data_IF_556242389953
#
_entry.id   IF_556242389953
#
_cell.length_a   1.000
_cell.length_b   1.000
_cell.length_c   1.000
_cell.angle_alpha   90.00
_cell.angle_beta   90.00
_cell.angle_gamma   90.00
#
_symmetry.space_group_name_H-M   'P 1'
#
loop_
_entity.id
_entity.type
_entity.pdbx_description
1 polymer ?
#
# COMPACT_ATOMS: atom_id res chain seq x y z
N UNK A 1 -0.30 17.45 35.08
CA UNK A 1 -1.35 17.15 35.08
C UNK A 1 -1.42 16.02 34.15
N UNK A 2 -1.13 14.57 34.11
CA UNK A 2 -1.29 13.73 33.46
C UNK A 2 -2.76 13.49 33.15
N UNK A 3 -3.56 13.59 33.54
CA UNK A 3 -5.13 13.58 33.57
C UNK A 3 -5.72 14.14 32.24
N UNK A 4 -5.56 15.06 32.37
CA UNK A 4 -6.08 16.33 31.04
C UNK A 4 -5.34 15.41 29.87
N UNK A 5 -4.16 14.91 29.89
CA UNK A 5 -4.00 14.05 28.76
C UNK A 5 -4.80 13.26 28.54
N UNK A 6 -4.78 12.00 29.11
CA UNK A 6 -5.34 10.76 29.27
C UNK A 6 -7.33 10.94 28.79
N UNK A 7 -7.39 11.82 29.55
CA UNK A 7 -8.94 12.52 29.06
C UNK A 7 -8.84 12.93 27.89
N UNK A 8 -8.40 13.85 26.92
CA UNK A 8 -8.40 14.09 25.72
C UNK A 8 -8.31 13.19 24.87
N UNK A 9 -7.24 12.32 25.31
CA UNK A 9 -6.89 11.14 24.03
C UNK A 9 -8.24 10.25 24.25
N UNK A 10 -8.41 9.92 25.51
CA UNK A 10 -10.01 9.14 25.37
C UNK A 10 -11.37 9.74 24.52
N UNK A 11 -11.11 11.02 24.55
CA UNK A 11 -12.62 11.24 24.15
C UNK A 11 -11.74 11.73 22.33
N UNK A 12 -11.03 12.18 21.96
CA UNK A 12 -10.68 11.85 20.36
C UNK A 12 -10.54 10.26 20.00
N UNK A 13 -9.98 9.32 20.50
CA UNK A 13 -10.37 7.88 20.37
C UNK A 13 -12.38 7.82 20.04
N UNK A 14 -12.91 8.29 20.97
CA UNK A 14 -14.43 7.82 21.01
C UNK A 14 -14.53 8.60 20.30
N UNK A 15 -14.45 9.80 19.47
CA UNK A 15 -14.91 10.50 18.16
C UNK A 15 -14.49 10.01 17.64
N UNK A 16 -13.45 9.73 16.96
CA UNK A 16 -12.55 8.41 15.70
C UNK A 16 -13.64 7.56 15.71
N UNK A 17 -13.29 7.06 16.84
CA UNK A 17 -14.40 5.26 16.77
C UNK A 17 -15.81 5.63 16.34
N UNK A 18 -16.44 6.57 17.11
CA UNK A 18 -17.97 6.81 16.36
C UNK A 18 -17.90 7.18 14.57
N UNK A 19 -17.10 8.36 14.26
CA UNK A 19 -17.41 8.98 13.01
C UNK A 19 -16.72 7.68 12.09
N UNK A 20 -15.87 6.70 11.99
CA UNK A 20 -16.03 5.72 11.62
C UNK A 20 -16.81 5.00 11.78
N UNK A 21 -17.72 4.45 12.61
CA UNK A 21 -19.02 3.70 12.47
C UNK A 21 -20.28 4.52 11.75
N UNK A 22 -20.55 5.86 11.98
CA UNK A 22 -21.44 6.48 11.31
C UNK A 22 -20.89 6.52 9.32
N UNK A 23 -19.81 6.67 9.52
CA UNK A 23 -19.45 6.38 7.83
C UNK A 23 -20.13 8.10 6.94
N UNK A 24 -19.94 7.85 5.74
CA UNK A 24 -20.40 9.00 4.78
C UNK A 24 -20.10 9.92 5.21
N UNK A 25 -20.67 10.95 5.30
CA UNK A 25 -20.58 12.60 5.59
C UNK A 25 -20.24 12.75 6.81
N UNK A 26 -21.15 11.91 7.52
CA UNK A 26 -20.28 12.42 8.81
C UNK A 26 -18.81 12.04 9.07
N UNK A 27 -18.15 11.24 8.87
CA UNK A 27 -16.53 11.05 8.54
C UNK A 27 -15.89 12.16 7.99
N UNK A 28 -16.88 12.37 6.99
CA UNK A 28 -16.03 13.68 5.58
C UNK A 28 -15.89 14.85 6.80
N UNK A 29 -16.89 15.15 7.50
CA UNK A 29 -16.65 16.36 8.25
C UNK A 29 -15.98 16.35 9.27
N UNK A 30 -15.87 14.89 10.11
CA UNK A 30 -14.74 14.56 11.36
C UNK A 30 -13.16 15.04 10.10
N UNK A 31 -13.01 14.67 8.55
CA UNK A 31 -11.54 14.54 8.25
C UNK A 31 -11.71 16.48 7.81
N UNK A 32 -12.73 16.98 7.56
CA UNK A 32 -12.74 17.80 7.16
C UNK A 32 -12.24 19.39 8.25
N UNK A 33 -12.57 18.91 9.78
CA UNK A 33 -12.07 19.63 10.59
C UNK A 33 -10.71 19.51 10.96
N UNK A 34 -10.54 18.65 10.88
CA UNK A 34 -9.40 17.81 11.27
C UNK A 34 -8.23 18.04 9.72
N UNK A 35 -8.17 18.78 8.62
CA UNK A 35 -7.68 19.29 7.57
C UNK A 35 -7.57 20.79 7.79
N UNK A 36 -8.74 21.05 8.40
CA UNK A 36 -9.16 22.33 8.43
C UNK A 36 -7.97 23.34 9.38
N UNK A 37 -8.03 22.21 10.54
CA UNK A 37 -7.19 22.70 11.76
C UNK A 37 -5.87 22.29 11.32
N UNK A 38 -5.28 21.01 11.18
CA UNK A 38 -4.23 20.78 10.83
C UNK A 38 -3.71 21.95 9.68
N UNK A 39 -4.16 22.44 8.27
CA UNK A 39 -4.19 23.87 7.39
C UNK A 39 -3.54 24.85 8.37
N UNK A 40 -4.11 25.21 9.18
CA UNK A 40 -4.15 26.30 9.98
C UNK A 40 -3.00 26.59 10.91
N UNK A 41 -2.57 25.58 10.91
CA UNK A 41 -0.64 25.57 12.09
C UNK A 41 0.13 25.17 10.36
N UNK A 42 -0.21 24.22 9.53
CA UNK A 42 0.84 24.27 8.26
C UNK A 42 1.28 25.68 7.72
N UNK A 43 -0.18 26.40 7.51
CA UNK A 43 -0.26 28.21 6.96
C UNK A 43 0.51 29.04 7.52
N UNK A 44 0.01 28.71 9.57
CA UNK A 44 0.93 29.35 10.33
C UNK A 44 2.43 29.22 10.38
N UNK A 45 3.08 28.02 10.11
CA UNK A 45 4.29 27.39 9.91
C UNK A 45 5.06 28.45 8.96
N UNK A 46 4.43 28.29 7.49
CA UNK A 46 4.77 28.85 6.65
C UNK A 46 4.89 30.18 6.52
N UNK A 47 3.66 31.37 7.11
CA UNK A 47 4.09 32.66 7.30
C UNK A 47 4.97 32.73 8.42
N UNK A 48 5.73 31.89 9.86
CA UNK A 48 6.43 32.80 10.72
C UNK A 48 7.79 32.60 9.97
N UNK A 49 8.30 31.78 8.33
CA UNK A 49 9.06 32.15 7.53
C UNK A 49 9.00 33.62 6.75
N UNK A 50 8.08 34.04 7.21
CA UNK A 50 8.03 35.19 6.23
C UNK A 50 7.16 34.98 4.57
N UNK A 51 6.76 34.16 4.42
CA UNK A 51 6.31 33.13 3.54
C UNK A 51 5.19 33.69 3.44
N UNK A 52 4.05 33.78 2.39
CA UNK A 52 2.63 34.48 1.81
C UNK A 52 2.04 33.40 1.24
N UNK A 53 1.76 32.06 1.47
CA UNK A 53 1.04 31.40 0.71
C UNK A 53 -0.78 31.51 0.62
N UNK A 54 -0.91 31.50 -0.37
CA UNK A 54 -2.40 31.54 -0.71
C UNK A 54 -3.09 30.67 -0.32
N UNK A 55 -3.20 30.83 1.36
CA UNK A 55 -3.41 29.75 2.24
C UNK A 55 -5.32 30.04 1.85
N UNK A 56 -6.01 30.76 2.30
CA UNK A 56 -7.67 30.67 2.03
C UNK A 56 -8.03 29.97 0.79
N UNK A 57 -7.49 30.34 -0.04
CA UNK A 57 -7.46 29.62 -1.74
C UNK A 57 -7.42 28.04 -0.98
N UNK A 58 -6.30 27.64 -0.51
CA UNK A 58 -6.10 26.32 -0.62
C UNK A 58 -6.66 25.75 0.19
N UNK A 59 -7.52 26.15 1.65
CA UNK A 59 -8.15 25.45 2.82
C UNK A 59 -9.38 25.31 2.38
N UNK A 60 -9.87 26.75 1.53
CA UNK A 60 -11.36 26.55 0.63
C UNK A 60 -11.29 25.07 -0.53
N UNK A 61 -10.02 24.94 -1.02
CA UNK A 61 -10.41 23.85 -2.47
C UNK A 61 -9.84 22.58 -1.42
N UNK A 62 -9.14 22.25 -0.15
CA UNK A 62 -9.12 21.56 -0.21
C UNK A 62 -10.21 20.80 0.60
N UNK A 63 -11.18 21.54 1.22
CA UNK A 63 -12.65 21.32 1.72
C UNK A 63 -13.61 20.81 0.64
N UNK A 64 -13.08 21.72 -0.58
CA UNK A 64 -14.02 20.99 -1.70
C UNK A 64 -13.24 19.38 -2.29
N UNK A 65 -12.42 19.03 -1.95
CA UNK A 65 -11.61 17.89 -2.51
C UNK A 65 -12.00 16.84 -1.71
N UNK A 66 -12.37 17.18 -0.39
CA UNK A 66 -12.85 16.08 0.39
C UNK A 66 -14.29 15.67 0.30
N UNK A 67 -14.96 16.81 0.11
CA UNK A 67 -16.80 16.75 -0.56
C UNK A 67 -16.25 15.89 -1.52
N UNK A 68 -15.54 15.88 -2.74
CA UNK A 68 -15.58 15.70 -4.11
C UNK A 68 -15.33 13.92 -3.99
N UNK A 69 -14.37 14.08 -3.04
CA UNK A 69 -13.89 11.98 -2.69
C UNK A 69 -14.94 11.70 -2.31
N UNK A 70 -16.08 12.34 -1.32
CA UNK A 70 -17.04 11.31 -0.80
C UNK A 70 -18.21 11.30 -2.17
N UNK A 71 -18.66 11.92 -2.56
CA UNK A 71 -19.87 11.95 -4.46
C UNK A 71 -19.11 10.89 -5.24
N UNK A 72 -17.93 11.18 -5.70
CA UNK A 72 -17.29 10.06 -6.77
C UNK A 72 -15.60 10.13 -6.10
N UNK A 73 -14.69 9.40 -6.11
CA UNK A 73 -13.20 9.23 -5.85
C UNK A 73 -12.15 9.81 -6.76
N UNK A 74 -13.31 9.76 -7.69
CA UNK A 74 -12.06 10.48 -9.10
C UNK A 74 -11.82 11.58 -9.25
N UNK A 75 -13.10 12.15 -8.65
CA UNK A 75 -13.27 13.87 -8.84
C UNK A 75 -11.96 14.56 -8.41
N UNK A 76 -11.91 14.15 -7.30
CA UNK A 76 -10.12 14.54 -6.39
C UNK A 76 -9.69 14.10 -6.97
N UNK A 77 -9.05 13.54 -7.99
CA UNK A 77 -8.00 13.18 -8.59
C UNK A 77 -7.58 14.21 -9.93
N UNK A 78 -9.11 15.18 -10.34
CA UNK A 78 -8.91 15.95 -11.30
C UNK A 78 -9.03 17.38 -10.84
N UNK A 79 -9.44 17.62 -9.97
CA UNK A 79 -9.75 19.09 -8.64
C UNK A 79 -7.78 19.26 -8.18
N UNK A 80 -6.88 18.20 -7.65
CA UNK A 80 -5.88 18.49 -7.70
C UNK A 80 -5.17 19.67 -8.49
N UNK A 81 -4.65 18.82 -9.97
CA UNK A 81 -4.28 19.70 -10.89
C UNK A 81 -4.66 20.85 -11.20
N UNK A 82 -6.24 20.97 -11.57
CA UNK A 82 -7.10 22.44 -11.56
C UNK A 82 -6.83 22.87 -10.65
N UNK A 83 -6.59 22.63 -9.48
CA UNK A 83 -6.85 23.93 -8.54
C UNK A 83 -5.31 24.14 -8.37
N UNK A 84 -4.16 23.45 -8.10
CA UNK A 84 -2.77 23.69 -8.57
C UNK A 84 -2.62 24.97 -9.26
N UNK A 85 -3.22 24.41 -10.86
CA UNK A 85 -3.37 25.51 -11.56
C UNK A 85 -3.91 27.09 -11.20
N UNK A 86 -4.98 26.82 -10.89
CA UNK A 86 -5.58 28.11 -10.32
C UNK A 86 -5.09 28.97 -9.56
N UNK A 87 -4.13 28.26 -8.19
CA UNK A 87 -3.70 29.04 -7.29
C UNK A 87 -2.18 29.50 -8.08
N UNK A 88 -1.53 29.10 -8.87
CA UNK A 88 -0.28 29.29 -9.59
C UNK A 88 -1.07 30.80 -10.50
N UNK A 89 -1.97 30.67 -10.69
CA UNK A 89 -2.83 31.62 -11.80
C UNK A 89 -3.73 33.34 -10.81
N UNK A 90 -3.77 32.62 -9.32
CA UNK A 90 -4.41 33.49 -8.43
C UNK A 90 -2.98 34.78 -7.54
N UNK A 91 -2.06 33.64 -7.61
CA UNK A 91 -1.00 34.31 -7.06
C UNK A 91 0.35 34.84 -8.05
N UNK A 92 -0.45 34.99 -9.50
CA UNK A 92 -0.19 35.64 -10.09
C UNK A 92 -0.04 36.83 -10.43
N UNK A 93 -1.66 36.73 -10.37
CA UNK A 93 -2.53 38.41 -10.09
C UNK A 93 -2.18 39.12 -8.39
N UNK A 94 -1.22 38.67 -8.00
CA UNK A 94 -1.19 39.35 -6.43
C UNK A 94 -0.71 40.67 -6.36
N UNK A 95 -0.73 41.99 -5.88
CA UNK A 95 0.10 42.93 -5.93
C UNK A 95 1.77 43.04 -5.75
N UNK A 96 1.90 41.78 -5.08
CA UNK A 96 3.64 41.51 -4.77
C UNK A 96 3.51 40.02 -6.04
N UNK A 97 5.02 40.02 -6.29
CA UNK A 97 5.46 39.58 -6.84
C UNK A 97 5.60 38.01 -5.98
N UNK A 98 4.90 37.12 -6.37
CA UNK A 98 4.94 35.95 -5.62
C UNK A 98 6.05 35.16 -5.59
N UNK A 99 6.81 34.54 -4.35
CA UNK A 99 8.24 33.72 -4.57
C UNK A 99 8.00 32.28 -4.99
N UNK A 100 8.71 31.99 -5.66
CA UNK A 100 8.96 30.36 -5.94
C UNK A 100 8.31 29.58 -4.18
N UNK A 101 8.80 30.03 -3.05
CA UNK A 101 8.57 29.60 -2.26
C UNK A 101 7.09 29.62 -1.29
N UNK A 102 6.47 30.89 -1.93
CA UNK A 102 4.39 30.81 -2.03
C UNK A 102 4.22 29.77 -2.85
N UNK A 103 4.20 29.80 -3.97
CA UNK A 103 3.91 28.54 -4.79
C UNK A 103 4.07 27.79 -4.44
N UNK A 104 5.29 27.06 -4.35
CA UNK A 104 5.84 25.61 -3.51
C UNK A 104 5.24 25.55 -2.21
N UNK A 105 4.61 26.52 -1.21
CA UNK A 105 4.01 26.15 -0.23
C UNK A 105 2.94 26.06 0.24
N UNK A 106 1.75 26.87 -0.95
CA UNK A 106 0.45 26.76 -1.72
C UNK A 106 0.15 25.63 -1.97
N UNK A 107 0.83 24.86 -2.99
CA UNK A 107 1.17 23.56 -3.56
C UNK A 107 1.03 22.03 -2.90
N UNK A 108 2.24 22.73 -2.03
CA UNK A 108 2.61 21.47 -0.83
C UNK A 108 1.40 21.48 0.31
N UNK A 109 0.52 22.75 0.96
CA UNK A 109 -0.50 22.58 1.62
C UNK A 109 -1.83 21.72 1.15
N UNK A 110 -1.83 22.14 -0.03
CA UNK A 110 -3.30 21.63 -1.11
C UNK A 110 -2.72 19.82 -1.07
N UNK A 111 -1.25 19.44 -1.71
CA UNK A 111 -1.08 18.04 -1.69
C UNK A 111 -1.34 17.39 -0.20
N UNK A 112 0.08 17.62 0.62
CA UNK A 112 0.00 17.33 1.77
C UNK A 112 -1.37 17.68 2.58
N UNK A 113 -1.95 19.09 2.89
CA UNK A 113 -3.38 18.77 4.22
C UNK A 113 -4.48 18.59 3.56
N UNK A 114 -4.74 18.59 2.06
CA UNK A 114 -5.94 18.37 1.14
C UNK A 114 -6.32 16.90 0.65
N UNK A 115 -5.06 16.46 -0.35
CA UNK A 115 -4.99 15.84 -1.00
C UNK A 115 -4.93 14.42 0.07
N UNK A 116 -3.68 14.30 0.11
CA UNK A 116 -3.49 13.27 1.33
C UNK A 116 -4.16 12.46 1.93
N UNK A 117 -5.21 13.20 2.88
CA UNK A 117 -5.98 12.99 3.74
C UNK A 117 -7.54 12.62 3.28
N UNK A 118 -7.25 13.08 1.89
CA UNK A 118 -8.67 12.52 1.20
C UNK A 118 -8.83 11.15 0.70
N UNK A 119 -7.93 10.58 0.54
CA UNK A 119 -7.44 9.16 1.20
C UNK A 119 -8.29 8.61 1.69
N UNK A 120 -8.38 9.20 2.95
CA UNK A 120 -9.00 8.07 3.99
C UNK A 120 -10.48 8.46 3.81
N UNK A 121 -11.38 9.28 3.55
CA UNK A 121 -12.68 9.43 2.88
C UNK A 121 -12.67 8.53 1.91
N UNK A 122 -11.99 8.07 0.73
CA UNK A 122 -12.17 7.33 -0.20
C UNK A 122 -11.72 6.03 0.26
N UNK A 123 -10.97 5.78 1.65
CA UNK A 123 -11.18 4.08 2.07
C UNK A 123 -12.09 4.12 2.75
N UNK A 124 -12.84 4.72 3.35
CA UNK A 124 -13.84 4.48 4.27
C UNK A 124 -15.44 4.73 3.56
N UNK A 125 -15.57 4.90 2.16
CA UNK A 125 -16.00 5.17 1.14
C UNK A 125 -15.92 3.90 -0.08
N UNK A 126 -15.35 3.00 0.49
CA UNK A 126 -15.08 1.40 -0.12
C UNK A 126 -16.47 0.63 0.57
N UNK A 127 -16.94 0.52 -1.12
CA UNK A 127 -18.22 -0.79 -1.14
C UNK A 127 -18.05 -2.01 -1.51
N UNK A 128 -18.98 -2.59 -1.44
CA UNK A 128 -18.42 -4.46 -1.06
C UNK A 128 -17.79 -4.52 -2.44
N UNK A 129 -16.88 -4.48 -3.09
CA UNK A 129 -16.18 -5.00 -4.25
C UNK A 129 -15.32 -6.32 -4.01
N UNK A 130 -14.66 -6.09 -2.23
CA UNK A 130 -13.31 -7.18 -2.29
C UNK A 130 -14.16 -9.09 -1.97
N UNK A 131 -13.60 -9.58 -2.60
CA UNK A 131 -14.13 -10.89 -1.95
C UNK A 131 -13.45 -12.07 -1.10
N UNK A 132 -12.61 -11.10 0.09
CA UNK A 132 -11.96 -11.65 0.60
C UNK A 132 -12.76 -10.57 1.95
N UNK A 133 -13.87 -10.90 2.21
CA UNK A 133 -14.49 -9.85 4.25
C UNK A 133 -15.36 -11.20 4.71
N UNK A 134 -15.08 -10.99 5.99
CA UNK A 134 -16.10 -10.89 7.20
C UNK A 134 -17.19 -9.67 7.15
N UNK A 135 -17.98 -10.11 7.48
CA UNK A 135 -19.25 -9.32 8.52
C UNK A 135 -18.47 -8.95 9.70
N UNK A 136 -17.59 -7.44 10.28
CA UNK A 136 -16.72 -7.17 11.71
C UNK A 136 -17.81 -6.25 12.40
N UNK A 137 -18.39 -7.20 13.37
CA UNK A 137 -19.47 -6.72 14.68
C UNK A 137 -18.52 -5.63 15.00
N UNK A 138 -18.76 -4.22 15.44
CA UNK A 138 -17.72 -3.72 15.90
C UNK A 138 -18.93 -2.80 16.43
N UNK A 139 -19.29 -2.77 18.07
CA UNK A 139 -20.20 -2.20 18.87
C UNK A 139 -21.79 -2.48 18.10
N UNK A 140 -21.98 -3.19 18.24
CA UNK A 140 -23.57 -3.55 17.20
C UNK A 140 -24.06 -3.26 16.31
N UNK A 141 -22.99 -2.61 15.47
CA UNK A 141 -23.35 -2.02 14.06
C UNK A 141 -22.33 -2.59 13.05
N UNK A 142 -23.23 -3.14 12.02
CA UNK A 142 -22.33 -3.98 10.61
C UNK A 142 -21.45 -2.87 9.78
N UNK A 143 -19.96 -3.33 10.45
CA UNK A 143 -18.99 -1.81 9.75
C UNK A 143 -18.97 -2.52 8.34
N UNK A 144 -19.49 -1.11 7.39
CA UNK A 144 -18.80 -1.51 6.03
C UNK A 144 -16.98 -2.42 5.67
N UNK A 145 -16.98 -2.76 4.58
CA UNK A 145 -15.41 -3.03 4.19
C UNK A 145 -14.77 -1.58 4.70
N UNK A 146 -14.83 -0.62 3.88
CA UNK A 146 -14.15 0.64 3.87
C UNK A 146 -14.12 0.70 5.65
N UNK A 147 -14.87 1.05 6.23
CA UNK A 147 -14.63 1.00 7.65
C UNK A 147 -13.85 -0.11 8.32
N UNK A 148 -13.86 -1.33 8.24
CA UNK A 148 -12.74 -2.19 8.60
C UNK A 148 -11.52 -1.71 8.03
N UNK A 149 -11.20 -1.43 6.80
CA UNK A 149 -9.50 -1.24 6.69
C UNK A 149 -9.61 0.46 7.07
N UNK A 150 -10.09 1.40 7.58
CA UNK A 150 -9.97 2.17 8.20
C UNK A 150 -9.48 1.99 10.07
N UNK A 151 -10.34 1.11 10.67
CA UNK A 151 -10.16 0.77 11.51
C UNK A 151 -8.76 -0.23 11.29
N UNK A 152 -8.32 -0.83 10.73
CA UNK A 152 -6.71 -1.75 11.12
C UNK A 152 -5.92 -0.65 9.90
N UNK A 153 -6.08 0.35 8.99
CA UNK A 153 -4.64 1.35 9.51
C UNK A 153 -4.95 2.09 10.43
N UNK A 154 -5.82 2.39 10.74
CA UNK A 154 -5.58 3.17 12.97
C UNK A 154 -4.75 2.12 13.57
N UNK A 155 -5.22 0.94 13.51
CA UNK A 155 -4.17 0.29 14.28
C UNK A 155 -2.89 0.17 14.39
N UNK A 156 -2.53 0.05 13.23
CA UNK A 156 -1.31 -0.60 12.82
C UNK A 156 -0.66 0.82 12.88
N UNK A 157 -1.20 1.99 12.67
CA UNK A 157 -0.63 3.50 12.93
C UNK A 157 -0.34 3.19 14.46
N UNK A 158 -1.19 2.88 15.43
CA UNK A 158 -1.31 2.93 17.02
C UNK A 158 -0.25 1.99 17.58
N UNK A 159 -0.30 1.01 16.95
CA UNK A 159 0.57 -0.06 17.71
C UNK A 159 1.98 0.44 17.03
N UNK A 160 2.14 0.69 16.29
CA UNK A 160 3.48 1.25 15.96
C UNK A 160 4.07 2.28 16.47
N UNK A 161 3.46 3.25 17.20
CA UNK A 161 3.57 4.76 18.19
C UNK A 161 3.69 3.97 19.04
N UNK A 162 2.86 2.84 19.72
CA UNK A 162 2.99 2.17 21.17
C UNK A 162 4.52 1.54 21.21
N UNK A 163 4.66 0.78 20.14
CA UNK A 163 5.98 -0.22 20.46
C UNK A 163 7.00 0.71 19.96
N UNK A 164 7.13 1.25 18.94
CA UNK A 164 8.15 2.47 19.32
C UNK A 164 8.45 3.36 20.49
N UNK A 165 7.15 3.96 21.37
CA UNK A 165 7.49 4.28 22.24
C UNK A 165 7.80 3.90 23.66
N UNK A 166 7.42 2.62 23.59
CA UNK A 166 7.48 1.71 24.61
C UNK A 166 8.92 1.17 24.69
N UNK A 167 9.69 0.90 23.44
CA UNK A 167 10.78 0.69 23.06
C UNK A 167 12.27 1.25 22.92
N UNK A 168 11.23 2.53 22.70
CA UNK A 168 12.39 3.66 22.46
C UNK A 168 12.84 4.46 23.91
N UNK A 169 12.33 3.94 24.76
CA UNK A 169 12.27 4.02 26.46
C UNK A 169 12.87 3.34 26.96
N UNK A 170 12.72 1.84 26.80
CA UNK A 170 13.63 1.21 27.61
C UNK A 170 14.94 0.91 27.41
N UNK A 171 15.41 0.58 25.67
CA UNK A 171 16.95 0.25 25.35
C UNK A 171 17.36 1.29 24.43
N UNK A 172 16.03 2.26 23.71
CA UNK A 172 16.69 3.33 23.03
C UNK A 172 18.20 4.16 23.20
N UNK A 173 19.28 3.79 22.93
CA UNK A 173 20.52 4.15 22.75
C UNK A 173 20.86 4.98 21.47
N UNK A 174 20.21 4.73 20.23
CA UNK A 174 21.13 5.62 18.85
C UNK A 174 20.32 5.93 18.33
N UNK A 175 20.34 7.34 18.23
CA UNK A 175 19.45 8.24 17.71
C UNK A 175 19.19 8.07 16.03
N UNK A 176 17.96 7.96 16.08
CA UNK A 176 17.90 8.16 14.22
C UNK A 176 17.90 9.08 13.99
N UNK A 177 17.56 10.44 13.91
CA UNK A 177 18.10 11.50 12.97
C UNK A 177 18.51 12.29 14.09
N UNK A 178 18.93 13.86 13.37
CA UNK A 178 19.19 14.77 14.29
C UNK A 178 18.27 15.85 14.42
N UNK A 179 17.34 15.70 13.56
CA UNK A 179 15.67 16.07 12.99
C UNK A 179 14.98 16.02 14.91
N UNK A 180 14.90 14.86 14.57
CA UNK A 180 14.18 14.35 16.18
C UNK A 180 15.07 13.69 16.69
N UNK A 181 15.79 14.33 17.65
CA UNK A 181 16.79 13.41 18.69
C UNK A 181 15.74 12.97 19.70
N UNK A 182 14.98 12.65 20.03
CA UNK A 182 14.29 12.09 20.97
C UNK A 182 13.68 10.69 20.16
N UNK A 183 13.99 10.62 18.60
CA UNK A 183 13.75 8.93 17.99
C UNK A 183 15.08 8.25 17.92
N UNK A 184 14.58 7.17 18.58
CA UNK A 184 15.70 6.01 18.93
C UNK A 184 15.80 4.98 17.06
N UNK A 185 16.58 4.43 16.55
CA UNK A 185 16.72 3.18 15.80
C UNK A 185 16.15 2.03 16.71
N UNK A 186 16.37 1.79 17.60
CA UNK A 186 15.72 0.42 18.45
C UNK A 186 14.14 0.75 18.42
N UNK A 187 13.75 1.58 18.93
CA UNK A 187 12.49 2.36 18.80
C UNK A 187 11.95 2.23 17.70
N UNK A 188 12.38 2.89 16.38
CA UNK A 188 11.86 2.33 14.81
C UNK A 188 12.11 1.13 14.74
N UNK A 189 12.80 0.18 14.96
CA UNK A 189 12.63 -0.69 14.57
C UNK A 189 11.57 -1.74 15.23
N UNK A 190 11.08 -1.32 16.55
CA UNK A 190 10.26 -1.85 17.21
C UNK A 190 9.04 -1.64 16.74
N UNK A 191 8.80 -0.13 16.23
CA UNK A 191 7.49 0.09 15.86
C UNK A 191 6.98 -0.53 14.59
N UNK A 192 8.03 -0.38 13.72
CA UNK A 192 8.06 -1.18 12.47
C UNK A 192 7.39 -2.78 12.85
N UNK A 193 8.05 -3.76 13.60
CA UNK A 193 8.06 -5.01 14.24
C UNK A 193 6.43 -5.10 14.46
N UNK A 194 5.73 -4.06 15.77
CA UNK A 194 4.44 -3.99 16.31
C UNK A 194 3.47 -3.46 15.30
N UNK A 195 3.79 -2.85 14.33
CA UNK A 195 3.06 -2.45 12.60
C UNK A 195 2.75 -4.16 11.83
N UNK A 196 3.78 -4.42 12.10
CA UNK A 196 3.62 -6.13 11.38
C UNK A 196 2.96 -6.70 11.35
N UNK A 197 3.43 -7.22 12.98
CA UNK A 197 2.15 -7.74 13.67
C UNK A 197 0.77 -7.90 13.74
N UNK A 198 0.50 -6.53 13.99
CA UNK A 198 -1.16 -6.13 13.79
C UNK A 198 -1.73 -6.33 12.39
N UNK A 199 -0.66 -6.02 11.22
CA UNK A 199 -1.27 -6.39 10.13
C UNK A 199 -1.74 -7.45 9.96
N UNK A 200 -0.32 -8.48 9.73
CA UNK A 200 -0.25 -9.80 9.81
C UNK A 200 -1.96 -10.28 10.55
N UNK A 201 -2.12 -10.17 11.90
CA UNK A 201 -3.38 -10.50 12.71
C UNK A 201 -4.51 -10.14 11.57
N UNK A 202 -4.43 -8.90 11.33
CA UNK A 202 -5.26 -8.53 10.47
C UNK A 202 -5.82 -8.98 8.54
N UNK A 203 -4.67 -9.22 8.20
CA UNK A 203 -4.89 -10.10 7.24
C UNK A 203 -4.84 -11.84 7.46
N UNK A 204 -4.52 -12.13 8.67
CA UNK A 204 -5.54 -13.52 8.81
C UNK A 204 -6.77 -13.44 9.02
N UNK A 205 -7.17 -12.82 9.89
CA UNK A 205 -8.55 -12.73 10.54
C UNK A 205 -9.56 -12.26 9.24
N UNK A 206 -9.24 -11.26 8.39
CA UNK A 206 -9.98 -11.01 7.18
C UNK A 206 -10.11 -12.12 5.97
N UNK A 207 -9.08 -13.57 6.13
CA UNK A 207 -9.01 -14.40 5.19
C UNK A 207 -8.34 -13.73 4.41
N UNK A 208 -7.33 -12.80 3.84
CA UNK A 208 -6.61 -12.30 2.44
C UNK A 208 -6.23 -13.57 1.79
N UNK A 209 -5.85 -13.36 0.57
CA UNK A 209 -5.02 -14.12 -0.10
C UNK A 209 -3.74 -13.73 0.64
N UNK A 210 -2.72 -15.38 0.33
CA UNK A 210 -1.61 -15.19 1.01
C UNK A 210 -1.10 -14.33 1.80
N UNK A 211 -2.16 -13.77 3.35
CA UNK A 211 -2.29 -13.50 4.36
C UNK A 211 -0.89 -13.33 4.75
N UNK A 212 0.08 -13.87 5.02
CA UNK A 212 1.53 -13.66 5.62
C UNK A 212 2.22 -12.59 4.67
N UNK A 213 2.40 -12.70 3.35
CA UNK A 213 2.80 -11.85 2.27
C UNK A 213 1.97 -10.30 2.38
N UNK A 214 0.69 -10.45 2.32
CA UNK A 214 -0.35 -9.20 1.81
C UNK A 214 -0.27 -8.81 2.99
N UNK A 215 -0.24 -9.09 4.60
CA UNK A 215 -0.13 -8.91 6.12
C UNK A 215 1.23 -8.18 5.64
N UNK A 216 2.57 -8.59 5.60
CA UNK A 216 3.41 -8.55 5.84
C UNK A 216 4.10 -7.25 4.71
N UNK A 217 3.44 -7.05 3.41
CA UNK A 217 3.69 -6.21 2.70
C UNK A 217 3.05 -4.87 3.65
N UNK A 218 1.66 -5.00 3.52
CA UNK A 218 1.26 -3.92 4.14
C UNK A 218 1.86 -3.49 5.64
N UNK A 219 2.24 -3.96 6.29
CA UNK A 219 2.66 -3.65 7.79
C UNK A 219 4.00 -2.81 7.59
N UNK A 220 4.80 -3.34 6.93
CA UNK A 220 6.26 -2.79 6.26
C UNK A 220 5.53 -1.17 5.68
N UNK A 221 5.30 -1.20 4.94
CA UNK A 221 4.08 0.00 4.06
C UNK A 221 4.01 1.03 5.33
N UNK A 222 2.70 0.60 5.86
CA UNK A 222 2.32 1.81 6.81
C UNK A 222 3.35 1.96 7.88
N UNK A 223 4.60 0.72 8.60
CA UNK A 223 5.67 1.28 9.31
C UNK A 223 6.00 2.10 8.92
N UNK A 224 6.91 1.69 8.03
CA UNK A 224 7.58 3.20 7.28
C UNK A 224 6.98 4.77 6.72
N UNK A 225 5.83 4.17 6.36
CA UNK A 225 5.21 5.42 6.11
C UNK A 225 4.74 6.72 7.13
N UNK A 226 4.36 5.68 8.48
CA UNK A 226 4.60 6.56 9.45
C UNK A 226 5.47 7.12 10.04
N UNK A 227 6.59 6.22 9.34
CA UNK A 227 7.82 6.87 10.88
C UNK A 227 8.05 8.39 9.89
N UNK A 228 8.02 7.90 8.32
CA UNK A 228 8.98 9.26 7.08
C UNK A 228 7.88 9.85 7.66
N UNK A 229 6.28 10.09 8.31
CA UNK A 229 5.01 11.33 8.03
C UNK A 229 5.95 11.96 9.11
N UNK A 230 5.85 11.15 10.37
CA UNK A 230 6.54 12.19 12.03
C UNK A 230 8.05 12.82 11.28
N UNK A 231 8.60 12.44 11.07
CA UNK A 231 10.09 12.98 10.40
C UNK A 231 9.89 14.04 9.30
N UNK A 232 9.24 14.15 8.58
CA UNK A 232 8.73 14.83 7.55
C UNK A 232 8.27 16.52 8.36
N UNK A 233 7.17 15.72 9.27
CA UNK A 233 6.83 17.47 9.97
C UNK A 233 7.51 17.50 10.94
N UNK A 234 8.40 16.83 11.30
CA UNK A 234 9.46 17.13 12.68
C UNK A 234 10.45 18.02 11.38
N UNK A 235 11.13 17.95 10.42
CA UNK A 235 11.82 18.91 9.82
C UNK A 235 11.02 20.12 9.32
N UNK A 236 10.07 20.20 8.83
CA UNK A 236 9.11 21.00 8.72
C UNK A 236 9.03 22.27 9.71
N UNK A 237 9.20 21.49 11.42
CA UNK A 237 9.06 22.75 12.58
C UNK A 237 10.50 22.98 13.12
N UNK A 238 11.71 21.89 12.34
CA UNK A 238 12.78 22.59 12.60
C UNK A 238 12.93 23.72 11.59
N UNK A 239 12.72 23.55 10.35
CA UNK A 239 12.95 24.47 9.27
C UNK A 239 12.37 25.95 9.89
N UNK A 240 11.19 25.87 9.94
CA UNK A 240 10.20 26.57 10.57
C UNK A 240 10.63 27.84 12.01
N UNK A 241 12.10 26.73 12.77
CA UNK A 241 12.53 27.35 13.95
C UNK A 241 11.65 27.05 15.44
N UNK A 242 10.86 26.28 15.09
CA UNK A 242 9.44 26.08 16.22
C UNK A 242 9.90 24.86 17.16
N UNK A 243 9.16 24.21 18.27
CA UNK A 243 9.16 22.72 18.09
C UNK A 243 7.71 22.16 18.39
N UNK A 244 6.74 23.02 18.41
CA UNK A 244 5.18 22.87 18.20
C UNK A 244 4.53 23.26 17.02
N UNK A 245 3.84 22.23 16.24
CA UNK A 245 3.21 23.38 15.46
C UNK A 245 2.08 24.17 15.66
N UNK A 246 1.12 24.07 16.53
CA UNK A 246 0.37 24.69 17.27
C UNK A 246 0.04 24.18 18.82
N UNK A 247 -0.92 24.99 19.34
CA UNK A 247 -1.47 24.76 20.63
C UNK A 247 -3.11 24.61 20.97
N UNK A 248 -3.49 24.18 19.66
CA UNK A 248 -5.24 24.02 20.17
C UNK A 248 -5.65 22.50 20.37
N UNK A 249 -4.75 22.23 20.51
CA UNK A 249 -5.28 20.82 21.64
C UNK A 249 -4.58 20.67 23.09
N UNK A 250 -5.51 21.38 24.11
CA UNK A 250 -4.86 21.36 25.61
C UNK A 250 -4.05 20.21 26.24
N UNK A 251 -2.87 20.53 26.13
CA UNK A 251 -2.07 19.45 26.87
C UNK A 251 -1.43 18.15 25.67
N UNK A 252 -2.01 18.20 23.96
CA UNK A 252 -1.50 17.52 23.72
C UNK A 252 -0.78 17.94 21.97
N UNK A 253 -0.33 18.83 21.85
CA UNK A 253 0.25 19.80 21.02
C UNK A 253 -0.26 20.56 19.89
N UNK A 254 -0.17 20.90 19.05
CA UNK A 254 -0.94 20.73 17.54
C UNK A 254 -1.64 19.88 17.02
N UNK A 255 -2.33 20.15 16.27
CA UNK A 255 -3.52 18.76 15.23
C UNK A 255 -2.43 18.07 14.06
N UNK A 256 -1.72 19.24 13.43
CA UNK A 256 -0.91 18.52 12.68
C UNK A 256 0.61 17.53 13.18
N UNK A 257 0.38 17.28 14.40
CA UNK A 257 1.81 17.05 15.26
C UNK A 257 1.09 15.98 15.32
N UNK A 258 -0.14 15.67 15.08
CA UNK A 258 -0.76 14.21 15.48
C UNK A 258 -1.20 13.39 14.36
N UNK A 259 -1.15 14.41 13.34
CA UNK A 259 -1.61 14.09 12.07
C UNK A 259 -0.60 13.87 11.01
N UNK A 260 0.16 13.45 11.22
CA UNK A 260 1.66 13.82 10.58
C UNK A 260 2.20 11.81 10.10
N UNK A 261 1.70 11.10 10.62
CA UNK A 261 1.86 9.69 10.47
C UNK A 261 0.42 8.86 9.50
N UNK A 262 -0.75 10.22 9.71
CA UNK A 262 -1.81 9.82 9.14
C UNK A 262 -2.10 9.77 7.78
N UNK A 263 -1.50 11.08 7.03
CA UNK A 263 -1.22 12.06 5.91
C UNK A 263 -0.76 11.51 4.87
N UNK A 264 0.91 10.77 5.10
CA UNK A 264 1.23 9.41 3.84
C UNK A 264 0.59 7.66 4.18
N UNK A 265 0.12 7.45 5.57
CA UNK A 265 -0.30 5.90 5.37
C UNK A 265 -2.01 6.08 4.92
N UNK A 266 -2.61 7.21 4.53
CA UNK A 266 -3.68 6.96 3.32
C UNK A 266 -3.50 6.36 2.23
N UNK A 267 -3.29 7.14 1.33
CA UNK A 267 -3.27 6.75 0.10
C UNK A 267 -2.53 5.70 -0.53
N UNK A 268 -1.32 4.71 0.77
CA UNK A 268 -0.72 3.89 1.07
C UNK A 268 -1.69 2.75 1.10
N UNK A 269 -2.45 2.66 2.09
CA UNK A 269 -3.40 1.58 2.53
C UNK A 269 -4.46 1.71 1.39
N UNK A 270 -4.70 2.34 0.67
CA UNK A 270 -6.13 2.73 -0.57
C UNK A 270 -5.77 2.26 -1.58
N UNK A 271 -4.32 2.76 -1.95
CA UNK A 271 -4.06 1.91 -3.39
C UNK A 271 -3.64 -0.17 -3.08
N UNK A 272 -3.23 -0.28 -1.69
CA UNK A 272 -2.67 -1.25 -1.20
C UNK A 272 -3.92 -2.66 -0.97
N UNK A 273 -4.91 -2.12 -1.08
CA UNK A 273 -6.36 -2.31 -0.57
C UNK A 273 -7.03 -2.28 -1.83
N UNK A 274 -6.61 -1.58 -2.94
CA UNK A 274 -7.67 -1.41 -4.07
C UNK A 274 -6.96 -2.21 -5.16
N UNK A 275 -5.45 -2.29 -5.48
CA UNK A 275 -4.40 -3.00 -6.38
C UNK A 275 -4.02 -3.99 -6.23
N UNK A 276 -3.39 -4.06 -4.97
CA UNK A 276 -2.26 -4.87 -4.71
C UNK A 276 -2.95 -6.07 -4.10
N UNK A 277 -3.96 -5.92 -3.53
CA UNK A 277 -4.37 -7.09 -2.95
C UNK A 277 -5.51 -7.93 -3.71
N UNK A 278 -6.36 -7.14 -4.86
CA UNK A 278 -7.15 -8.22 -5.47
C UNK A 278 -5.88 -8.80 -6.99
N UNK A 279 -4.48 -7.89 -6.72
CA UNK A 279 -3.60 -8.69 -7.74
C UNK A 279 -3.07 -10.21 -6.87
N UNK A 280 -2.81 -10.03 -5.71
CA UNK A 280 -2.48 -11.08 -5.08
C UNK A 280 -3.58 -12.23 -5.03
N UNK A 281 -5.09 -11.93 -4.87
CA UNK A 281 -6.41 -12.94 -4.88
C UNK A 281 -6.19 -13.36 -6.54
N UNK A 282 -6.08 -12.49 -7.88
CA UNK A 282 -5.90 -13.60 -8.67
C UNK A 282 -4.78 -14.14 -9.27
N UNK A 283 -3.51 -13.98 -8.65
CA UNK A 283 -2.48 -14.79 -8.79
C UNK A 283 -2.79 -15.80 -8.03
N UNK A 284 -2.83 -16.13 -6.70
CA UNK A 284 -3.49 -17.26 -6.26
C UNK A 284 -4.60 -18.36 -6.38
N UNK A 285 -5.47 -17.51 -7.93
CA UNK A 285 -6.59 -18.30 -8.03
C UNK A 285 -6.10 -19.26 -9.47
N UNK A 286 -5.23 -18.35 -10.34
CA UNK A 286 -4.15 -18.51 -11.22
C UNK A 286 -3.41 -20.20 -10.81
N UNK A 287 -2.55 -19.77 -9.70
CA UNK A 287 -1.95 -20.94 -9.58
C UNK A 287 -3.14 -22.51 -9.11
N UNK A 288 -4.15 -22.24 -8.40
CA UNK A 288 -4.87 -23.40 -7.59
C UNK A 288 -5.53 -24.02 -8.93
N UNK A 289 -5.93 -23.06 -9.92
CA UNK A 289 -6.21 -23.42 -11.02
C UNK A 289 -5.15 -24.42 -12.15
N UNK A 290 -4.13 -23.98 -12.15
CA UNK A 290 -2.97 -24.57 -12.72
C UNK A 290 -2.93 -26.23 -11.93
N UNK A 291 -2.78 -26.10 -10.77
CA UNK A 291 -2.81 -27.43 -9.64
C UNK A 291 -3.88 -28.26 -9.75
N UNK A 292 -4.90 -27.65 -9.79
CA UNK A 292 -6.15 -28.80 -10.52
C UNK A 292 -5.74 -29.21 -11.13
N UNK A 293 -5.56 -28.62 -12.52
CA UNK A 293 -5.39 -28.91 -13.76
C UNK A 293 -4.13 -30.18 -14.48
N UNK A 294 -3.40 -30.04 -13.51
CA UNK A 294 -2.04 -30.99 -13.36
C UNK A 294 -2.68 -32.62 -12.46
N UNK A 295 -3.23 -32.19 -11.36
CA UNK A 295 -4.05 -32.91 -10.78
C UNK A 295 -4.94 -33.78 -11.59
N UNK A 296 -5.46 -33.06 -12.65
CA UNK A 296 -6.47 -33.30 -13.38
C UNK A 296 -5.99 -34.63 -14.16
N UNK A 297 -5.09 -34.05 -14.33
CA UNK A 297 -4.10 -34.78 -15.56
C UNK A 297 -3.18 -36.42 -15.29
N UNK A 298 -2.74 -36.25 -14.04
CA UNK A 298 -2.30 -37.44 -13.33
C UNK A 298 -3.16 -38.23 -13.11
N UNK A 299 -4.25 -37.94 -13.05
CA UNK A 299 -5.25 -39.41 -12.31
C UNK A 299 -5.98 -39.88 -13.71
N UNK A 300 -5.80 -39.00 -14.39
CA UNK A 300 -6.07 -40.16 -15.98
C UNK A 300 -5.03 -40.94 -16.39
N UNK A 301 -5.37 -41.75 -16.27
CA UNK A 301 -4.43 -43.30 -16.54
C UNK A 301 -3.94 -43.66 -17.95
N UNK A 302 -4.26 -42.76 -18.82
CA UNK A 302 -4.22 -42.83 -20.23
C UNK A 302 -3.27 -42.36 -20.75
N UNK A 303 -2.42 -43.01 -21.32
CA UNK A 303 -1.49 -42.58 -22.54
C UNK A 303 -0.14 -41.80 -21.44
N UNK A 304 1.15 -43.00 -21.68
CA UNK A 304 2.29 -42.56 -22.35
C UNK A 304 2.48 -41.72 -23.09
N UNK A 305 2.72 -40.64 -23.08
CA UNK A 305 3.34 -39.30 -24.12
C UNK A 305 2.45 -38.30 -23.83
N UNK A 306 3.38 -36.99 -22.57
CA UNK A 306 2.28 -35.68 -22.57
C UNK A 306 3.35 -34.93 -23.73
N UNK A 307 2.99 -34.82 -24.62
CA UNK A 307 2.86 -33.49 -25.31
C UNK A 307 2.71 -32.41 -24.74
N UNK A 308 3.40 -31.47 -23.75
CA UNK A 308 2.49 -30.50 -23.34
C UNK A 308 3.34 -29.37 -24.21
N UNK A 309 1.38 -28.60 -25.10
CA UNK A 309 1.91 -27.74 -25.77
C UNK A 309 1.51 -26.59 -25.46
N UNK A 310 2.66 -25.49 -24.49
CA UNK A 310 2.09 -24.24 -23.72
C UNK A 310 2.01 -22.89 -25.01
N UNK A 311 0.64 -23.07 -25.30
CA UNK A 311 0.57 -21.70 -26.11
C UNK A 311 0.77 -20.42 -25.03
N UNK A 312 1.84 -19.92 -25.11
CA UNK A 312 2.00 -18.35 -24.06
C UNK A 312 1.45 -17.36 -24.87
N UNK A 313 0.33 -16.82 -24.60
CA UNK A 313 -0.19 -15.68 -25.29
C UNK A 313 0.78 -14.44 -25.36
N UNK A 314 0.73 -13.58 -26.18
CA UNK A 314 1.72 -12.22 -26.13
C UNK A 314 1.18 -11.18 -25.13
N UNK A 315 1.44 -11.23 -24.27
CA UNK A 315 1.75 -9.53 -23.38
C UNK A 315 2.48 -10.18 -22.64
N UNK A 316 3.50 -9.21 -22.91
CA UNK A 316 4.98 -8.54 -22.33
C UNK A 316 5.45 -8.94 -21.02
N UNK A 317 6.66 -9.62 -20.67
CA UNK A 317 7.02 -10.50 -19.57
C UNK A 317 7.39 -11.88 -19.52
N UNK A 318 8.15 -12.25 -20.62
CA UNK A 318 8.19 -13.27 -20.91
C UNK A 318 9.32 -13.33 -19.71
N UNK A 319 10.29 -12.85 -18.79
CA UNK A 319 11.59 -13.01 -17.88
C UNK A 319 10.52 -14.06 -16.58
N UNK A 320 9.57 -13.29 -16.28
CA UNK A 320 9.16 -13.51 -14.70
C UNK A 320 8.47 -14.95 -15.06
N UNK A 321 7.22 -15.14 -16.48
CA UNK A 321 6.82 -16.00 -16.40
C UNK A 321 7.13 -17.83 -16.66
N UNK A 322 9.19 -17.24 -17.27
CA UNK A 322 10.25 -18.00 -17.49
C UNK A 322 10.53 -18.90 -15.66
N UNK A 323 11.01 -17.66 -15.17
CA UNK A 323 11.71 -17.56 -13.59
C UNK A 323 10.57 -17.94 -12.64
N UNK A 324 9.20 -18.17 -12.70
CA UNK A 324 8.19 -19.00 -12.34
C UNK A 324 8.00 -20.20 -12.40
N UNK A 325 8.37 -20.50 -14.06
CA UNK A 325 8.34 -21.99 -14.39
C UNK A 325 9.93 -22.59 -14.07
N UNK A 326 10.66 -21.71 -13.67
CA UNK A 326 12.02 -22.90 -13.58
C UNK A 326 11.92 -22.83 -11.68
N UNK A 327 11.27 -22.13 -10.61
CA UNK A 327 11.30 -21.77 -9.21
C UNK A 327 10.22 -23.11 -9.09
N UNK A 328 9.12 -22.98 -9.35
CA UNK A 328 8.05 -24.23 -9.10
C UNK A 328 8.11 -25.14 -9.68
N UNK A 329 9.66 -25.84 -10.43
CA UNK A 329 9.93 -27.08 -10.58
C UNK A 329 11.02 -27.68 -9.54
N UNK A 330 11.95 -26.82 -8.99
CA UNK A 330 13.06 -26.53 -7.83
C UNK A 330 13.01 -28.03 -6.94
N UNK A 331 11.55 -27.95 -6.08
CA UNK A 331 10.83 -29.09 -5.33
C UNK A 331 11.01 -30.57 -5.81
N UNK A 332 11.13 -30.41 -7.39
CA UNK A 332 10.60 -31.64 -7.98
C UNK A 332 12.01 -32.59 -8.14
N UNK A 333 12.55 -32.10 -8.03
CA UNK A 333 14.24 -32.68 -9.02
C UNK A 333 14.78 -33.89 -8.40
N UNK A 334 13.65 -34.37 -6.81
CA UNK A 334 14.39 -35.32 -6.15
C UNK A 334 13.75 -37.32 -6.94
N UNK A 335 12.89 -37.14 -7.57
CA UNK A 335 12.38 -38.96 -8.40
C UNK A 335 12.65 -38.57 -9.37
N UNK A 336 14.02 -39.60 -10.20
CA UNK A 336 13.92 -40.23 -10.93
C UNK A 336 12.83 -40.42 -12.48
N UNK A 337 12.25 -39.02 -13.16
CA UNK A 337 11.54 -39.39 -14.24
C UNK A 337 12.05 -38.77 -15.62
N UNK A 338 12.23 -39.40 -16.70
CA UNK A 338 12.32 -38.94 -17.71
C UNK A 338 11.53 -37.43 -18.65
N UNK A 339 12.16 -36.56 -18.36
CA UNK A 339 11.41 -35.70 -19.23
C UNK A 339 11.70 -35.11 -20.92
N UNK A 340 10.72 -35.11 -21.92
CA UNK A 340 11.08 -34.16 -23.03
C UNK A 340 10.07 -33.48 -23.41
N UNK A 341 10.68 -32.18 -23.37
CA UNK A 341 9.54 -31.57 -23.37
C UNK A 341 9.99 -30.13 -24.75
N UNK A 342 8.64 -30.32 -25.53
CA UNK A 342 9.16 -29.12 -26.71
C UNK A 342 8.12 -28.17 -26.69
N UNK A 343 9.02 -26.79 -26.76
CA UNK A 343 8.44 -25.33 -26.37
C UNK A 343 8.15 -25.02 -28.10
N UNK A 344 6.75 -25.06 -28.29
CA UNK A 344 6.38 -23.91 -29.31
C UNK A 344 6.01 -22.22 -29.41
N UNK A 345 6.54 -21.04 -29.81
CA UNK A 345 6.18 -20.11 -29.68
C UNK A 345 6.18 -19.23 -31.19
N UNK A 346 4.81 -19.10 -31.17
CA UNK A 346 3.91 -19.05 -32.57
C UNK A 346 3.71 -17.25 -32.30
N UNK A 347 4.10 -16.37 -32.98
CA UNK A 347 3.46 -15.26 -33.18
C UNK A 347 2.16 -15.23 -34.30
N UNK A 348 1.23 -14.55 -33.73
CA UNK A 348 -0.17 -14.24 -34.99
C UNK A 348 0.40 -13.89 -35.97
N UNK A 349 1.31 -14.68 -37.39
CA UNK A 349 1.55 -14.10 -38.59
C UNK A 349 2.18 -15.35 -39.20
N UNK A 350 1.54 -16.38 -39.96
CA UNK A 350 1.87 -16.83 -40.93
C UNK A 350 3.23 -17.55 -41.29
N UNK A 351 4.34 -17.49 -39.90
CA UNK A 351 5.45 -17.85 -40.72
C UNK A 351 5.94 -19.04 -39.11
N UNK A 352 6.53 -20.03 -39.51
CA UNK A 352 7.17 -20.73 -38.62
C UNK A 352 8.61 -20.89 -38.78
N UNK A 353 9.70 -20.48 -37.70
CA UNK A 353 10.73 -21.02 -37.29
C UNK A 353 10.36 -22.44 -36.91
N UNK A 354 12.07 -23.12 -36.94
CA UNK A 354 12.44 -24.03 -36.24
C UNK A 354 12.61 -24.08 -34.73
N UNK A 355 11.87 -25.39 -34.54
CA UNK A 355 11.86 -25.05 -32.71
C UNK A 355 13.42 -25.74 -31.79
N UNK A 356 14.17 -24.68 -31.15
CA UNK A 356 15.30 -25.22 -29.91
C UNK A 356 14.86 -26.17 -29.06
N UNK A 357 15.70 -27.12 -29.54
CA UNK A 357 15.53 -28.35 -28.29
C UNK A 357 16.29 -28.15 -27.43
N UNK A 358 15.78 -28.49 -26.02
CA UNK A 358 17.32 -28.99 -25.08
C UNK A 358 16.72 -30.08 -24.54
N UNK A 359 17.54 -30.65 -24.88
CA UNK A 359 17.91 -32.32 -23.61
C UNK A 359 18.55 -31.96 -22.57
N UNK A 360 18.19 -32.15 -21.10
CA UNK A 360 18.66 -32.39 -20.34
C UNK A 360 18.98 -33.85 -19.68
N UNK A 361 19.84 -34.33 -19.96
CA UNK A 361 20.27 -36.40 -19.82
C UNK A 361 20.47 -36.33 -18.54
N UNK A 362 20.17 -36.52 -16.98
CA UNK A 362 20.83 -37.43 -16.18
C UNK A 362 20.25 -39.01 -16.33
N UNK A 363 21.91 -39.65 -16.28
CA UNK A 363 21.88 -40.97 -16.73
C UNK A 363 21.77 -41.73 -15.22
N UNK A 364 21.35 -42.46 -14.53
CA UNK A 364 21.58 -43.26 -13.49
C UNK A 364 21.30 -44.98 -14.13
N UNK A 365 22.05 -45.89 -14.12
CA UNK A 365 22.18 -46.91 -15.13
C UNK A 365 21.58 -47.88 -13.96
N UNK A 366 20.37 -48.06 -14.74
CA UNK A 366 19.73 -49.78 -14.71
C UNK A 366 18.23 -49.47 -15.41
N UNK A 367 18.20 -49.56 -16.62
CA UNK A 367 17.39 -49.96 -17.68
C UNK A 367 17.82 -51.11 -19.10
N UNK A 368 17.21 -52.22 -18.93
CA UNK A 368 17.74 -53.48 -19.82
C UNK A 368 17.18 -53.33 -20.98
N UNK A 369 17.96 -52.74 -21.99
CA UNK A 369 17.75 -53.08 -23.43
C UNK A 369 17.10 -53.98 -24.22
N UNK A 370 15.85 -54.12 -25.05
CA UNK A 370 15.34 -54.80 -25.41
C UNK A 370 15.22 -54.29 -26.99
N UNK A 371 16.37 -54.69 -27.84
CA UNK A 371 16.26 -54.37 -29.25
C UNK A 371 14.79 -54.90 -30.57
N UNK A 372 14.33 -53.82 -31.44
CA UNK A 372 14.33 -53.76 -32.16
C UNK A 372 14.27 -52.84 -33.30
N UNK A 373 15.12 -53.23 -34.77
CA UNK A 373 15.48 -52.42 -35.84
C UNK A 373 15.12 -51.86 -36.11
N UNK A 374 15.03 -50.66 -36.75
CA UNK A 374 15.17 -49.94 -38.31
C UNK A 374 15.65 -48.59 -38.24
N UNK A 375 16.39 -48.75 -39.52
CA UNK A 375 17.67 -47.82 -39.84
C UNK A 375 16.69 -46.34 -40.28
N UNK A 376 17.66 -45.23 -40.05
CA UNK A 376 17.44 -44.40 -40.41
C UNK A 376 18.39 -44.27 -41.21
N UNK A 377 17.87 -43.76 -42.66
CA UNK A 377 18.86 -42.82 -43.64
C UNK A 377 18.86 -41.23 -43.18
N UNK A 378 19.81 -40.70 -43.23
CA UNK A 378 20.16 -39.32 -43.23
C UNK A 378 19.56 -38.49 -44.94
N UNK A 379 18.84 -38.08 -45.24
CA UNK A 379 18.77 -36.48 -45.95
C UNK A 379 18.80 -35.25 -45.56
N UNK A 380 19.74 -34.31 -45.90
CA UNK A 380 19.63 -32.89 -45.44
C UNK A 380 19.47 -32.36 -47.19
N UNK A 381 19.72 -30.84 -47.17
CA UNK A 381 18.95 -29.77 -45.98
C UNK A 381 17.89 -29.88 -46.21
#
# INVERSE_FOLDING_TARGET
MPWVRVASAIVAIVVALTAIALGGWAFTALFAVLVWLGQLEYFALVRSKGIAPAAKTTMVVSLILLGASQIQPQLADVILPLAGTMICFYLLFQPQFASIADVSASILGLFYGGYLPSFWVRLRGLVDGAPWHQELLFGGYDLTQGGIYVVMAFSCIWASDIGSYIMGKAIGRTRLSEISPKKTVEGAVFGLLSCLMVALGWAYGLHWPLWWLAGGALGILVGTAGLLGDLTESMMKRDAGVKDSGQFMPGHGGILDRADSYVFTAPLVFYFVTLILPLLGTLTNLQNKTEKKFLSLRTSNDTCGINLTLNLFPRKDILEQFLDCIWGFVPYLGKGCLWQGKIFCGTKLGEFYPPLIFNLALCDNHCVEKKGRHSWQLTSP
#
